data_IF_976369764356
#
_entry.id   IF_976369764356
#
_cell.length_a   1.000
_cell.length_b   1.000
_cell.length_c   1.000
_cell.angle_alpha   90.00
_cell.angle_beta   90.00
_cell.angle_gamma   90.00
#
_symmetry.space_group_name_H-M   'P 1'
#
loop_
_entity.id
_entity.type
_entity.pdbx_description
1 polymer ?
#
# COMPACT_ATOMS: atom_id res chain seq x y z
N UNK A 1 2.95 -10.24 1.80
CA UNK A 1 2.06 -9.79 2.33
C UNK A 1 1.00 -10.24 2.72
N UNK A 2 0.16 -11.43 2.00
CA UNK A 2 -1.03 -11.59 2.33
C UNK A 2 -1.11 -12.33 3.45
N UNK A 3 -0.30 -13.40 4.31
CA UNK A 3 -0.44 -13.83 5.20
C UNK A 3 -0.55 -13.01 6.48
N UNK A 4 0.07 -10.93 6.95
CA UNK A 4 -0.52 -10.61 7.78
C UNK A 4 -1.70 -9.74 7.41
N UNK A 5 -2.03 -9.63 6.31
CA UNK A 5 -2.95 -8.84 5.17
C UNK A 5 -4.39 -9.61 5.96
N UNK A 6 -4.42 -10.85 5.57
CA UNK A 6 -5.26 -11.44 5.73
C UNK A 6 -5.99 -11.89 7.23
N UNK A 7 -4.84 -11.58 8.21
CA UNK A 7 -4.62 -12.07 9.64
C UNK A 7 -5.56 -11.22 9.92
N UNK A 8 -5.47 -9.70 9.73
CA UNK A 8 -6.50 -8.33 10.17
C UNK A 8 -7.16 -7.78 9.27
N UNK A 9 -7.52 -8.51 8.05
CA UNK A 9 -8.23 -8.03 6.87
C UNK A 9 -9.65 -7.43 7.28
N UNK A 10 -10.28 -8.59 8.33
CA UNK A 10 -11.97 -8.22 8.58
C UNK A 10 -12.05 -7.05 10.28
N UNK A 11 -10.72 -6.76 9.41
CA UNK A 11 -10.47 -5.13 11.17
C UNK A 11 -10.28 -3.80 10.45
N UNK A 12 -10.38 -4.09 9.28
CA UNK A 12 -9.10 -2.48 9.17
C UNK A 12 -9.99 -2.69 7.54
N UNK A 13 -10.33 -1.30 7.21
CA UNK A 13 -10.63 -0.87 5.50
C UNK A 13 -9.62 -1.11 4.47
N UNK A 14 -8.94 -0.81 5.22
CA UNK A 14 -7.68 -0.05 4.14
C UNK A 14 -6.08 -0.05 4.73
N UNK A 15 -5.23 -1.00 4.16
CA UNK A 15 -4.39 -0.97 4.22
C UNK A 15 -3.29 0.52 4.09
N UNK A 16 -2.41 0.70 4.68
CA UNK A 16 -1.43 1.92 4.16
C UNK A 16 0.18 1.67 4.51
N UNK A 17 1.14 1.93 3.43
CA UNK A 17 2.36 1.90 3.76
C UNK A 17 3.59 2.71 3.36
N UNK A 18 4.29 3.43 3.88
CA UNK A 18 5.24 4.26 2.94
C UNK A 18 5.95 2.86 2.42
N UNK A 19 6.82 3.59 1.26
CA UNK A 19 7.29 2.48 0.18
C UNK A 19 8.93 3.39 -0.44
N UNK A 20 10.02 3.00 -0.29
CA UNK A 20 11.03 3.63 -0.76
C UNK A 20 10.11 3.65 -2.72
N UNK A 21 10.33 4.67 -3.20
CA UNK A 21 10.12 4.71 -4.67
C UNK A 21 10.50 3.76 -5.66
N UNK A 22 11.89 3.49 -5.22
CA UNK A 22 12.05 2.43 -6.50
C UNK A 22 11.84 1.49 -6.24
N UNK A 23 11.05 0.87 -5.09
CA UNK A 23 10.58 -0.52 -4.64
C UNK A 23 9.11 0.04 -5.12
N UNK A 24 8.43 0.64 -5.16
CA UNK A 24 6.84 0.64 -5.02
C UNK A 24 6.15 -0.09 -6.40
N UNK A 25 6.80 -0.35 -7.35
CA UNK A 25 6.40 -1.85 -7.96
C UNK A 25 6.01 -2.76 -7.86
N UNK A 26 7.51 -3.25 -6.50
CA UNK A 26 6.56 -4.24 -5.78
C UNK A 26 6.02 -4.53 -4.93
N UNK A 27 5.10 -3.35 -4.66
CA UNK A 27 3.65 -3.09 -3.59
C UNK A 27 2.38 -2.90 -4.94
N UNK A 28 2.49 -2.77 -5.98
CA UNK A 28 1.78 -2.50 -7.20
C UNK A 28 1.51 -3.79 -7.93
N UNK A 29 2.47 -4.98 -7.69
CA UNK A 29 2.56 -6.35 -7.86
C UNK A 29 1.53 -7.09 -6.73
N UNK A 30 1.64 -6.23 -5.36
CA UNK A 30 0.59 -6.71 -4.36
C UNK A 30 -0.15 -5.69 -4.68
N UNK A 31 -1.06 -5.38 -5.44
CA UNK A 31 -2.53 -4.76 -5.48
C UNK A 31 -2.19 -2.76 -4.28
N UNK A 32 -1.30 -2.93 -3.90
CA UNK A 32 -1.20 -1.64 -3.71
C UNK A 32 -1.21 -0.53 -4.35
N UNK A 33 -1.68 1.16 -4.29
CA UNK A 33 -1.82 2.49 -5.22
C UNK A 33 -1.06 3.21 -4.64
N UNK A 34 -0.03 3.72 -5.38
CA UNK A 34 0.37 5.15 -4.82
C UNK A 34 -0.61 6.03 -4.20
N UNK A 35 -0.30 6.57 -3.39
CA UNK A 35 -1.53 8.40 -3.18
C UNK A 35 -0.87 9.22 -3.96
N UNK A 36 -1.66 9.94 -4.38
CA UNK A 36 -1.40 11.40 -5.16
C UNK A 36 0.08 11.48 -5.80
N UNK A 37 0.70 10.49 -6.23
CA UNK A 37 2.27 10.95 -6.40
C UNK A 37 3.03 11.67 -5.89
N UNK A 38 2.54 11.89 -4.40
CA UNK A 38 3.50 12.60 -3.12
C UNK A 38 4.25 11.55 -3.03
N UNK A 39 5.80 12.36 -3.46
CA UNK A 39 7.14 11.84 -2.87
C UNK A 39 7.40 13.14 -1.80
N UNK A 40 8.01 12.44 -0.84
CA UNK A 40 8.35 12.48 0.44
C UNK A 40 10.39 11.77 0.93
N UNK A 41 10.90 12.74 1.62
CA UNK A 41 11.82 12.19 1.96
C UNK A 41 12.11 11.96 3.03
N UNK A 42 12.45 10.60 3.88
CA UNK A 42 12.72 10.09 4.86
C UNK A 42 13.81 9.46 5.01
N UNK A 43 14.23 9.65 6.20
CA UNK A 43 16.23 9.16 6.80
C UNK A 43 16.96 9.59 5.36
N UNK A 44 16.82 10.02 4.23
CA UNK A 44 17.25 10.94 3.36
C UNK A 44 16.91 9.86 1.82
N UNK A 45 16.15 8.98 2.04
CA UNK A 45 15.36 8.23 0.97
C UNK A 45 14.04 8.73 0.64
N UNK A 46 13.95 8.89 -0.78
CA UNK A 46 12.47 9.34 -1.28
C UNK A 46 11.53 8.00 -0.90
N UNK A 47 10.46 8.33 -0.95
CA UNK A 47 9.53 7.18 -0.02
C UNK A 47 7.87 7.96 -1.05
N UNK A 48 6.89 7.41 -0.80
CA UNK A 48 5.72 7.27 -1.21
C UNK A 48 4.66 6.69 -0.49
N UNK A 49 2.82 7.08 -0.47
CA UNK A 49 2.69 6.04 0.47
C UNK A 49 1.90 5.80 -0.78
N UNK A 50 1.57 4.49 -0.19
CA UNK A 50 1.30 3.32 -1.13
C UNK A 50 -0.42 2.38 -0.03
N UNK A 51 -1.74 2.63 -0.98
CA UNK A 51 -2.72 2.08 -0.56
C UNK A 51 -3.52 0.82 -0.92
N UNK A 52 -4.03 0.29 0.12
CA UNK A 52 -4.89 -0.87 -0.79
C UNK A 52 -5.93 -1.41 0.48
N UNK A 53 -7.17 -1.43 -0.61
CA UNK A 53 -8.42 -1.99 0.33
C UNK A 53 -7.87 -2.93 0.89
N UNK A 54 -8.60 -3.28 2.01
CA UNK A 54 -8.61 -4.64 2.73
C UNK A 54 -9.91 -5.79 2.29
N UNK A 55 -10.76 -5.10 1.91
CA UNK A 55 -11.87 -5.52 1.00
C UNK A 55 -12.38 -4.95 -0.33
N UNK A 56 -11.96 -5.38 -1.31
CA UNK A 56 -12.35 -4.67 -2.45
C UNK A 56 -13.66 -4.79 -2.58
N UNK A 57 -14.72 -3.90 -3.12
CA UNK A 57 -15.61 -3.70 -3.15
C UNK A 57 -15.93 -4.75 -4.59
N UNK A 58 -17.47 -5.41 -4.78
CA UNK A 58 -17.09 -6.56 -5.73
C UNK A 58 -18.22 -5.76 -6.59
N UNK A 59 -17.42 -5.48 -7.51
CA UNK A 59 -18.04 -4.98 -8.94
C UNK A 59 -19.58 -5.59 -8.97
N UNK A 60 -20.82 -5.11 -8.36
CA UNK A 60 -22.26 -5.73 -8.12
C UNK A 60 -22.76 -5.59 -9.83
#
# INVERSE_FOLDING_TARGET
>A
MDAVEDFIRDRVDLFILAALIEKKGFYEKCGYRCIDNEIFVDEGAKQCWMTKRANPQSET
#
